data_IF_663649482057
#
_entry.id   IF_663649482057
#
_cell.length_a   1.000
_cell.length_b   1.000
_cell.length_c   1.000
_cell.angle_alpha   90.00
_cell.angle_beta   90.00
_cell.angle_gamma   90.00
#
_symmetry.space_group_name_H-M   'P 1'
#
loop_
_entity.id
_entity.type
_entity.pdbx_description
1 polymer ?
#
# COMPACT_ATOMS: atom_id res chain seq x y z
N UNK A 1 10.83 25.08 19.40
CA UNK A 1 10.91 23.97 18.53
C UNK A 1 12.37 25.08 17.68
N UNK A 2 12.91 23.77 17.45
CA UNK A 2 14.11 24.01 16.25
C UNK A 2 14.60 23.43 15.20
N UNK A 3 15.18 24.01 14.64
CA UNK A 3 15.17 23.69 12.93
C UNK A 3 15.51 22.66 12.89
N UNK A 4 15.06 21.35 11.75
CA UNK A 4 15.19 19.95 11.19
C UNK A 4 16.48 19.59 10.86
N UNK A 5 17.40 21.08 10.43
CA UNK A 5 18.21 20.66 9.75
C UNK A 5 19.30 21.95 10.20
N UNK A 6 20.62 21.69 10.31
CA UNK A 6 21.65 22.68 10.34
C UNK A 6 21.79 24.05 8.67
N UNK A 7 21.15 22.96 7.98
CA UNK A 7 20.65 24.39 6.75
C UNK A 7 19.76 24.94 6.68
N UNK A 8 18.51 24.43 7.71
CA UNK A 8 17.47 25.09 7.67
C UNK A 8 17.79 26.47 8.38
N UNK A 9 18.53 26.01 9.56
CA UNK A 9 18.75 27.19 10.39
C UNK A 9 19.74 28.35 9.74
N UNK A 10 20.72 27.90 8.99
CA UNK A 10 21.51 29.19 8.06
C UNK A 10 20.13 29.95 7.44
N UNK A 11 19.65 29.11 6.41
CA UNK A 11 18.74 29.81 5.54
C UNK A 11 17.49 30.31 6.82
N UNK A 12 16.97 29.93 7.62
CA UNK A 12 16.23 31.44 8.53
C UNK A 12 17.17 32.36 9.05
N UNK A 13 18.57 32.18 9.51
CA UNK A 13 19.21 33.36 9.39
C UNK A 13 19.82 34.18 8.61
N UNK A 14 19.87 33.53 7.24
CA UNK A 14 20.01 34.72 6.02
C UNK A 14 18.65 35.42 6.35
N UNK A 15 16.84 34.77 6.37
CA UNK A 15 16.23 35.71 5.77
C UNK A 15 15.69 36.48 7.05
N UNK A 16 16.40 36.45 8.34
CA UNK A 16 16.26 37.19 9.24
C UNK A 16 17.58 38.61 9.14
N UNK A 17 18.67 38.28 8.70
CA UNK A 17 19.35 39.20 8.41
C UNK A 17 19.07 39.94 6.78
N UNK A 18 17.93 39.76 5.91
CA UNK A 18 17.87 40.22 4.88
C UNK A 18 16.36 41.24 5.08
N UNK A 19 15.84 40.89 6.44
CA UNK A 19 14.15 41.26 7.09
C UNK A 19 13.28 41.12 6.45
N UNK A 20 13.10 39.65 6.34
CA UNK A 20 12.25 38.64 5.11
C UNK A 20 11.85 38.39 6.41
N UNK A 21 10.28 38.66 6.74
CA UNK A 21 9.28 37.31 7.19
C UNK A 21 8.97 36.42 6.59
N UNK A 22 9.32 35.23 7.61
CA UNK A 22 8.46 33.84 7.08
C UNK A 22 7.67 33.24 8.35
N UNK A 23 7.38 32.17 7.60
CA UNK A 23 6.34 30.80 8.05
C UNK A 23 7.58 30.22 8.20
N UNK A 24 7.60 28.83 9.56
CA UNK A 24 8.37 27.70 9.02
C UNK A 24 7.15 26.82 9.81
N UNK A 25 7.42 25.66 8.54
CA UNK A 25 6.20 24.55 8.90
C UNK A 25 4.95 24.99 9.44
N UNK A 26 4.32 26.01 8.77
CA UNK A 26 2.79 26.36 9.25
C UNK A 26 1.82 25.69 8.34
N UNK A 27 2.20 26.22 6.99
CA UNK A 27 1.39 25.55 5.78
C UNK A 27 1.77 24.45 5.32
N UNK A 28 0.81 23.15 5.03
CA UNK A 28 0.80 22.28 4.08
C UNK A 28 -0.14 22.21 2.80
N UNK A 29 0.47 21.78 2.08
CA UNK A 29 -0.27 21.52 0.36
C UNK A 29 -0.56 20.45 0.24
N UNK A 30 -2.40 20.05 0.31
CA UNK A 30 -2.54 18.33 -0.30
C UNK A 30 -2.34 17.97 -1.91
N UNK A 31 -1.87 16.62 -2.00
CA UNK A 31 -1.41 16.50 -3.16
C UNK A 31 -1.84 15.25 -4.02
N UNK A 32 -1.99 14.63 -5.10
CA UNK A 32 -2.72 13.25 -5.48
C UNK A 32 -1.38 12.89 -6.21
N UNK A 33 -1.10 11.56 -5.68
CA UNK A 33 0.05 10.93 -6.77
C UNK A 33 -1.06 9.83 -7.52
N UNK A 34 -1.00 9.71 -8.63
CA UNK A 34 -1.20 8.21 -9.81
C UNK A 34 -0.34 7.23 -9.67
N UNK A 35 -0.81 5.84 -9.52
CA UNK A 35 -0.07 4.54 -10.16
C UNK A 35 -0.57 4.18 -10.53
N UNK A 36 -0.50 3.16 -11.52
CA UNK A 36 -0.65 1.85 -12.00
C UNK A 36 -0.96 0.79 -11.81
N UNK A 37 -1.50 -0.19 -11.63
CA UNK A 37 -1.48 -1.51 -10.90
C UNK A 37 -1.46 -2.30 -12.11
N UNK A 38 -0.69 -3.22 -12.33
CA UNK A 38 -0.49 -4.42 -13.46
C UNK A 38 -0.41 -5.73 -12.21
N UNK A 39 -1.99 -6.38 -12.29
CA UNK A 39 -1.83 -7.53 -11.57
C UNK A 39 -0.60 -8.58 -12.02
N UNK A 40 -0.79 -10.09 -11.48
CA UNK A 40 0.20 -11.11 -11.97
C UNK A 40 -0.62 -12.12 -13.21
N UNK A 41 -1.64 -12.35 -12.90
CA UNK A 41 -2.88 -13.08 -14.02
C UNK A 41 -4.15 -12.35 -13.75
N UNK A 42 -4.92 -12.36 -15.24
CA UNK A 42 -6.38 -12.24 -15.28
C UNK A 42 -6.97 -13.39 -15.84
N UNK A 43 -7.71 -13.83 -15.47
CA UNK A 43 -8.21 -14.95 -16.22
C UNK A 43 -9.89 -14.27 -16.83
N UNK A 44 -9.47 -14.33 -18.33
CA UNK A 44 -10.15 -14.06 -19.45
C UNK A 44 -12.05 -14.49 -19.40
N UNK A 45 -11.79 -15.89 -18.96
CA UNK A 45 -12.99 -16.16 -18.97
C UNK A 45 -13.87 -15.65 -18.08
N UNK A 46 -13.64 -15.58 -16.89
CA UNK A 46 -14.69 -15.26 -15.84
C UNK A 46 -13.99 -13.61 -15.39
N UNK A 47 -13.29 -13.16 -15.97
CA UNK A 47 -12.36 -11.41 -15.51
C UNK A 47 -12.00 -11.46 -13.45
N UNK A 48 -11.56 -12.48 -12.70
CA UNK A 48 -11.34 -12.86 -12.16
C UNK A 48 -9.51 -12.72 -12.32
N UNK A 49 -9.26 -11.55 -11.27
CA UNK A 49 -7.48 -11.42 -11.34
C UNK A 49 -7.06 -11.95 -9.85
N UNK A 50 -5.83 -12.25 -10.15
CA UNK A 50 -5.35 -13.45 -9.44
C UNK A 50 -3.26 -12.63 -9.02
N UNK A 51 -3.01 -11.90 -7.61
CA UNK A 51 -2.06 -11.23 -7.40
C UNK A 51 -1.57 -12.01 -6.42
N UNK A 52 -0.24 -12.68 -7.16
CA UNK A 52 0.52 -14.07 -6.11
C UNK A 52 2.21 -13.41 -5.76
N UNK A 53 1.79 -13.59 -4.28
CA UNK A 53 2.88 -13.33 -3.22
C UNK A 53 3.46 -14.02 -2.61
N UNK A 54 4.43 -14.28 -2.53
CA UNK A 54 5.44 -15.02 -1.30
C UNK A 54 5.54 -14.53 -0.13
N UNK A 55 6.54 -13.26 -0.52
CA UNK A 55 6.92 -12.24 0.38
C UNK A 55 5.73 -10.93 0.23
N UNK A 56 4.99 -10.33 1.24
CA UNK A 56 4.05 -9.21 0.84
C UNK A 56 4.42 -8.44 2.41
N UNK A 57 4.87 -6.99 1.69
CA UNK A 57 5.43 -5.78 2.02
C UNK A 57 4.37 -4.99 2.97
N UNK A 58 4.30 -4.34 3.53
CA UNK A 58 3.19 -3.34 4.22
C UNK A 58 3.38 -1.88 3.04
N UNK A 59 3.66 -1.44 1.92
CA UNK A 59 3.43 -1.04 0.37
C UNK A 59 2.57 -1.83 -0.13
N UNK A 60 2.92 -3.17 -0.42
CA UNK A 60 2.21 -3.61 -1.36
C UNK A 60 0.99 -4.37 -0.91
N UNK A 61 0.75 -4.28 0.82
CA UNK A 61 -0.82 -4.61 1.12
C UNK A 61 -1.06 -2.73 0.83
N UNK A 62 -0.93 -1.89 1.22
CA UNK A 62 -1.81 -0.78 1.04
C UNK A 62 -1.96 -0.46 -0.12
N UNK A 63 -1.25 -1.02 -1.39
CA UNK A 63 -1.42 -1.21 -3.04
C UNK A 63 -2.80 -1.54 -3.18
N UNK A 64 -2.25 -2.74 -2.86
CA UNK A 64 -3.74 -3.80 -2.61
C UNK A 64 -4.92 -3.30 -2.14
N UNK A 65 -5.05 -2.86 -1.12
CA UNK A 65 -6.28 -2.35 -0.09
C UNK A 65 -6.93 -0.76 -1.68
N UNK A 66 -5.66 -0.17 -1.68
CA UNK A 66 -5.99 1.07 -2.61
C UNK A 66 -7.00 0.68 -3.48
N UNK A 67 -6.02 -0.38 -4.78
CA UNK A 67 -6.21 -1.20 -6.11
C UNK A 67 -8.24 -1.41 -5.41
N UNK A 68 -8.31 -1.92 -4.58
CA UNK A 68 -9.83 -2.20 -4.54
C UNK A 68 -10.86 -1.55 -3.97
N UNK A 69 -10.70 -0.27 -3.37
CA UNK A 69 -11.41 0.70 -2.59
C UNK A 69 -11.75 1.67 -4.45
N UNK A 70 -10.43 1.99 -5.02
CA UNK A 70 -10.80 2.39 -6.05
C UNK A 70 -11.17 1.83 -7.03
N UNK A 71 -11.06 1.08 -7.54
CA UNK A 71 -12.14 -0.13 -8.07
C UNK A 71 -12.82 -1.12 -8.12
N UNK A 72 -13.84 -0.77 -7.32
CA UNK A 72 -14.63 -1.51 -6.46
C UNK A 72 -15.70 -3.12 -7.74
N UNK A 73 -15.37 -2.47 -8.88
CA UNK A 73 -15.95 -3.62 -10.11
C UNK A 73 -14.40 -4.88 -10.52
N UNK A 74 -14.08 -4.54 -9.88
CA UNK A 74 -12.57 -5.90 -9.89
C UNK A 74 -12.50 -6.70 -8.80
N UNK A 75 -13.09 -8.17 -9.57
CA UNK A 75 -12.40 -9.15 -8.58
C UNK A 75 -11.28 -9.71 -8.36
N UNK A 76 -10.45 -9.25 -7.70
CA UNK A 76 -9.19 -9.38 -7.40
C UNK A 76 -8.97 -9.86 -6.19
N UNK A 77 -8.36 -11.21 -5.85
CA UNK A 77 -8.57 -12.17 -5.27
C UNK A 77 -6.92 -12.23 -4.92
N UNK A 78 -5.90 -12.90 -3.69
CA UNK A 78 -4.71 -13.06 -3.38
C UNK A 78 -4.37 -14.68 -3.46
N UNK A 79 -3.19 -14.68 -3.95
CA UNK A 79 -2.87 -16.34 -4.07
C UNK A 79 -1.83 -16.44 -3.40
N UNK A 80 -1.30 -16.77 -1.72
CA UNK A 80 -0.06 -16.61 -1.09
C UNK A 80 0.80 -18.04 -1.14
N UNK A 81 1.85 -18.17 -1.41
CA UNK A 81 2.66 -19.01 -0.93
C UNK A 81 2.61 -19.67 0.47
N UNK A 82 2.64 -18.64 1.63
CA UNK A 82 2.31 -19.11 2.97
C UNK A 82 1.11 -17.94 3.76
N UNK A 83 -0.30 -18.02 2.95
CA UNK A 83 -1.14 -17.33 3.83
C UNK A 83 -1.17 -16.94 5.41
N UNK A 84 -0.44 -17.88 6.42
CA UNK A 84 -0.50 -17.78 7.27
C UNK A 84 0.94 -17.02 8.03
N UNK A 85 1.63 -16.89 7.32
CA UNK A 85 2.64 -15.91 7.63
C UNK A 85 1.94 -14.55 8.08
N UNK A 86 3.16 -13.91 9.16
CA UNK A 86 2.82 -12.52 9.91
C UNK A 86 3.07 -11.49 9.28
N UNK A 87 2.44 -10.55 8.60
CA UNK A 87 2.65 -9.23 8.17
C UNK A 87 4.09 -8.22 8.95
N UNK A 88 4.13 -8.61 10.05
CA UNK A 88 5.44 -8.65 10.74
C UNK A 88 6.34 -9.18 11.43
N UNK A 89 7.09 -9.42 11.87
CA UNK A 89 7.28 -10.21 13.47
C UNK A 89 6.86 -9.87 14.16
N UNK A 90 6.02 -8.47 14.52
CA UNK A 90 5.82 -8.67 15.92
C UNK A 90 4.19 -8.79 15.22
N UNK A 91 3.47 -8.34 14.96
CA UNK A 91 2.42 -8.91 14.51
C UNK A 91 1.99 -9.99 14.97
N UNK A 92 0.60 -10.29 15.49
CA UNK A 92 -0.27 -11.23 15.50
C UNK A 92 -1.59 -11.53 14.29
N UNK A 93 -1.50 -10.61 13.51
CA UNK A 93 -2.48 -10.61 12.34
C UNK A 93 -1.40 -11.33 10.95
N UNK A 94 -2.08 -12.41 10.25
CA UNK A 94 -1.55 -13.00 8.99
C UNK A 94 -1.64 -12.08 7.77
N UNK A 95 -0.88 -12.84 6.62
CA UNK A 95 -1.91 -12.29 5.39
C UNK A 95 -3.18 -13.11 5.34
N UNK A 96 -3.63 -13.97 5.93
CA UNK A 96 -5.17 -14.41 5.43
C UNK A 96 -6.11 -13.63 6.54
N UNK A 97 -5.80 -13.08 7.59
CA UNK A 97 -6.37 -12.52 8.80
C UNK A 97 -6.45 -10.77 7.83
N UNK A 98 -4.91 -10.58 7.51
CA UNK A 98 -5.53 -8.83 7.11
C UNK A 98 -6.61 -9.21 5.79
N UNK A 99 -6.67 -10.32 5.04
CA UNK A 99 -7.41 -9.90 3.69
C UNK A 99 -9.27 -10.54 4.30
N UNK A 100 -9.28 -11.20 5.00
CA UNK A 100 -10.55 -11.47 5.61
C UNK A 100 -10.97 -10.28 6.30
N UNK A 101 -10.49 -9.48 7.24
CA UNK A 101 -10.47 -7.72 7.60
C UNK A 101 -11.08 -7.20 6.23
N UNK A 102 -10.66 -6.85 5.27
CA UNK A 102 -10.76 -6.39 4.08
C UNK A 102 -12.02 -7.08 2.95
N UNK A 103 -12.10 -8.04 3.18
CA UNK A 103 -13.31 -9.23 2.48
C UNK A 103 -12.58 -9.61 1.46
N UNK A 104 -11.09 -9.84 0.73
CA UNK A 104 -10.52 -9.90 -0.05
C UNK A 104 -10.17 -11.34 -0.29
N UNK A 105 -10.80 -12.02 -0.95
CA UNK A 105 -10.74 -13.45 -1.20
C UNK A 105 -8.78 -14.16 -1.56
N UNK A 106 -9.06 -15.11 -0.62
CA UNK A 106 -7.64 -15.45 -1.00
C UNK A 106 -7.24 -17.10 -0.98
N UNK A 107 -6.37 -17.37 -1.19
CA UNK A 107 -5.84 -18.84 -1.07
C UNK A 107 -4.29 -19.02 -1.09
N UNK A 108 -4.01 -20.74 -0.33
CA UNK A 108 -2.46 -21.04 -0.79
C UNK A 108 -1.87 -21.29 -2.34
N UNK A 109 -0.74 -20.95 -2.95
CA UNK A 109 -0.58 -21.20 -4.18
C UNK A 109 -0.71 -22.59 -4.48
N UNK A 110 -0.86 -23.74 -3.66
CA UNK A 110 -1.29 -24.94 -3.79
C UNK A 110 -2.87 -25.63 -3.71
N UNK A 111 -3.27 -24.55 -3.46
CA UNK A 111 -5.22 -24.89 -3.31
C UNK A 111 -5.69 -24.19 -4.17
N UNK A 112 -5.55 -23.59 -5.09
CA UNK A 112 -5.86 -22.47 -5.95
C UNK A 112 -8.01 -23.51 -6.28
N UNK A 113 -8.93 -22.36 -5.65
CA UNK A 113 -10.49 -23.22 -5.77
C UNK A 113 -10.84 -23.60 -7.57
N UNK A 114 -10.99 -24.40 -7.59
CA UNK A 114 -11.52 -24.93 -8.87
C UNK A 114 -12.60 -23.90 -9.43
N UNK A 115 -13.53 -23.51 -8.58
CA UNK A 115 -14.62 -22.01 -8.88
C UNK A 115 -13.65 -20.87 -8.98
N UNK A 116 -12.91 -20.89 -8.95
CA UNK A 116 -11.80 -19.34 -8.96
C UNK A 116 -11.72 -19.33 -10.98
N UNK A 117 -11.21 -20.81 -11.51
CA UNK A 117 -10.74 -20.95 -12.55
C UNK A 117 -11.57 -21.21 -13.88
N UNK A 118 -12.64 -21.12 -13.66
CA UNK A 118 -14.37 -21.57 -14.20
C UNK A 118 -14.87 -20.46 -14.73
#
# INVERSE_FOLDING_TARGET
MGFRSGLEEKVADLLVQLDVDYEYEEVSYPYVIEHSYTPDFVLPNNGVILEVKGYWDPPSRRKIRQVIKDNPDIDLRMVFQDPYKRISKRSKTTYAKWCERYQILWCAAHCIPVDWLK
#
